data_IF_615047813358
#
_entry.id   IF_615047813358
#
_cell.length_a   1.000
_cell.length_b   1.000
_cell.length_c   1.000
_cell.angle_alpha   90.00
_cell.angle_beta   90.00
_cell.angle_gamma   90.00
#
_symmetry.space_group_name_H-M   'P 1'
#
loop_
_entity.id
_entity.type
_entity.pdbx_description
1 polymer ?
#
# COMPACT_ATOMS: atom_id res chain seq x y z
N UNK A 1 -1.12 5.64 -17.74
CA UNK A 1 -0.28 6.43 -16.56
C UNK A 1 0.87 5.43 -16.44
N UNK A 2 0.83 4.13 -16.06
CA UNK A 2 1.75 3.13 -15.89
C UNK A 2 3.33 3.76 -17.38
N UNK A 3 2.84 3.87 -18.15
CA UNK A 3 3.70 3.74 -19.46
C UNK A 3 4.84 4.91 -19.08
N UNK A 4 3.95 6.10 -18.48
CA UNK A 4 4.44 7.65 -18.49
C UNK A 4 5.51 7.65 -17.21
N UNK A 5 4.70 6.73 -15.93
CA UNK A 5 5.58 6.73 -14.80
C UNK A 5 6.87 5.84 -14.85
N UNK A 6 6.57 4.50 -15.90
CA UNK A 6 7.93 3.98 -16.07
C UNK A 6 8.84 4.53 -16.99
N UNK A 7 8.74 5.53 -17.66
CA UNK A 7 9.45 6.20 -18.66
C UNK A 7 9.86 7.15 -17.79
N UNK A 8 9.22 8.31 -16.78
CA UNK A 8 9.79 8.61 -15.58
C UNK A 8 10.63 8.33 -14.86
N UNK A 9 10.51 7.22 -14.67
CA UNK A 9 11.21 6.61 -13.44
C UNK A 9 13.05 6.24 -14.48
N UNK A 10 13.18 6.09 -15.91
CA UNK A 10 14.33 6.26 -16.40
C UNK A 10 15.31 7.06 -17.14
N UNK A 11 14.29 8.31 -16.89
CA UNK A 11 14.73 9.61 -17.69
C UNK A 11 15.27 10.13 -16.61
N UNK A 12 16.48 10.25 -17.58
CA UNK A 12 17.70 11.20 -16.55
C UNK A 12 17.99 12.64 -17.11
N UNK A 13 16.58 13.18 -18.18
CA UNK A 13 16.68 14.76 -19.19
C UNK A 13 16.15 15.77 -18.11
N UNK A 14 16.26 17.19 -18.11
CA UNK A 14 15.48 17.68 -16.79
C UNK A 14 14.64 18.52 -17.96
N UNK A 15 14.79 18.18 -19.14
CA UNK A 15 13.46 18.75 -20.62
C UNK A 15 13.26 17.65 -21.19
N UNK A 16 11.52 17.15 -21.35
CA UNK A 16 11.34 16.75 -22.44
C UNK A 16 10.53 17.43 -23.14
N UNK A 17 10.02 16.49 -23.96
CA UNK A 17 9.15 16.83 -25.35
C UNK A 17 7.69 16.32 -25.10
N UNK A 18 6.69 16.72 -24.40
CA UNK A 18 5.27 16.21 -24.44
C UNK A 18 4.34 16.91 -25.73
N UNK A 19 3.80 15.59 -26.51
CA UNK A 19 2.53 15.72 -27.10
C UNK A 19 1.02 15.69 -26.67
N UNK A 20 0.58 16.82 -26.74
CA UNK A 20 -0.71 16.89 -25.66
C UNK A 20 -1.75 16.81 -26.99
N UNK A 21 -2.93 16.17 -26.53
CA UNK A 21 -4.10 16.44 -27.16
C UNK A 21 -5.38 17.44 -26.06
N UNK A 22 -5.82 18.63 -26.98
CA UNK A 22 -5.79 19.40 -26.31
C UNK A 22 -7.47 19.92 -27.56
N UNK A 23 -8.63 20.00 -27.07
CA UNK A 23 -9.53 20.21 -27.71
C UNK A 23 -9.69 19.78 -29.28
N UNK A 24 -9.26 18.53 -29.51
CA UNK A 24 -8.90 17.82 -30.67
C UNK A 24 -7.35 18.17 -31.39
N UNK A 25 -6.72 19.21 -30.86
CA UNK A 25 -5.46 19.85 -31.50
C UNK A 25 -4.58 18.81 -30.75
N UNK A 26 -3.06 18.53 -31.42
CA UNK A 26 -2.27 18.04 -30.93
C UNK A 26 -1.21 19.55 -31.07
N UNK A 27 -0.67 19.52 -29.38
CA UNK A 27 0.25 20.57 -29.10
C UNK A 27 1.62 19.80 -28.53
N UNK A 28 2.47 20.29 -29.10
CA UNK A 28 3.87 19.92 -28.25
C UNK A 28 4.53 20.93 -27.55
N UNK A 29 5.00 20.57 -26.61
CA UNK A 29 5.56 21.61 -25.41
C UNK A 29 6.41 20.69 -25.11
N UNK A 30 7.39 21.72 -24.93
CA UNK A 30 8.90 21.31 -23.95
C UNK A 30 8.27 21.86 -22.20
N UNK A 31 8.50 20.38 -21.48
CA UNK A 31 8.23 20.66 -20.33
C UNK A 31 9.63 20.20 -19.41
N UNK A 32 9.93 21.60 -18.39
CA UNK A 32 10.86 21.29 -17.61
C UNK A 32 10.39 20.87 -16.67
N UNK A 33 11.54 19.45 -15.97
CA UNK A 33 11.04 18.82 -15.07
C UNK A 33 11.99 19.26 -13.54
N UNK A 34 11.12 18.95 -12.09
CA UNK A 34 11.99 18.97 -11.34
C UNK A 34 12.30 17.63 -10.82
N UNK A 35 13.67 18.20 -10.00
CA UNK A 35 14.49 16.74 -9.95
C UNK A 35 13.96 16.70 -8.46
N UNK A 36 13.52 15.35 -8.31
CA UNK A 36 13.77 14.73 -6.67
C UNK A 36 14.66 14.17 -5.97
N UNK A 37 15.44 15.28 -5.50
CA UNK A 37 16.45 14.60 -4.47
C UNK A 37 16.57 13.47 -3.82
N UNK A 38 15.54 12.84 -3.22
CA UNK A 38 14.98 12.26 -2.22
C UNK A 38 15.17 11.03 -2.84
N UNK A 39 14.57 10.97 -4.09
CA UNK A 39 14.35 9.70 -5.08
C UNK A 39 15.00 9.55 -6.18
N UNK A 40 15.75 10.76 -6.67
CA UNK A 40 16.66 11.04 -7.45
C UNK A 40 16.31 10.48 -9.11
N UNK A 41 15.22 10.69 -9.03
CA UNK A 41 14.62 11.16 -10.60
C UNK A 41 13.76 12.28 -11.09
N UNK A 42 13.60 12.39 -12.03
CA UNK A 42 12.88 13.60 -12.39
C UNK A 42 11.27 14.00 -12.76
N UNK A 43 10.74 14.74 -11.92
CA UNK A 43 8.94 14.34 -11.89
C UNK A 43 8.78 15.87 -13.07
N UNK A 44 7.22 14.90 -13.33
CA UNK A 44 6.54 16.43 -14.31
C UNK A 44 5.94 16.92 -13.87
N UNK A 45 5.17 16.79 -12.13
CA UNK A 45 4.60 17.42 -11.13
C UNK A 45 2.93 17.58 -12.12
N UNK A 46 2.51 16.71 -12.84
CA UNK A 46 0.88 16.12 -12.99
C UNK A 46 0.61 14.93 -11.95
N UNK A 47 -0.62 15.11 -12.13
CA UNK A 47 -1.43 13.80 -11.69
C UNK A 47 -2.45 13.56 -12.61
N UNK A 48 -2.57 12.32 -12.19
CA UNK A 48 -4.19 11.59 -12.74
C UNK A 48 -5.36 11.84 -12.55
N UNK A 49 -5.86 12.57 -13.16
CA UNK A 49 -7.39 13.34 -12.62
C UNK A 49 -8.21 11.93 -12.39
N UNK A 50 -8.66 11.69 -11.31
CA UNK A 50 -9.65 11.03 -10.64
C UNK A 50 -11.13 11.17 -11.46
N UNK A 51 -11.19 10.17 -12.51
CA UNK A 51 -12.87 10.49 -12.40
C UNK A 51 -13.71 9.49 -12.29
N UNK A 52 -14.89 9.73 -11.68
CA UNK A 52 -16.08 9.03 -10.88
C UNK A 52 -16.46 8.63 -11.81
N UNK A 53 -16.63 7.15 -12.37
CA UNK A 53 -17.79 6.87 -13.13
C UNK A 53 -18.57 6.07 -11.97
N UNK A 54 -19.85 6.10 -12.14
CA UNK A 54 -21.27 5.92 -11.75
C UNK A 54 -21.07 4.33 -12.84
N UNK A 55 -21.01 3.78 -11.90
CA UNK A 55 -21.30 1.64 -12.00
C UNK A 55 -22.85 1.19 -11.70
N UNK A 56 -23.91 0.84 -12.31
CA UNK A 56 -24.87 -0.17 -11.87
C UNK A 56 -24.54 -0.90 -10.88
N UNK A 57 -25.04 -1.55 -10.38
CA UNK A 57 -24.68 -2.70 -8.91
C UNK A 57 -24.14 -3.40 -9.45
N UNK A 58 -24.66 -4.22 -10.94
CA UNK A 58 -23.93 -5.77 -11.05
C UNK A 58 -22.34 -5.47 -11.49
N UNK A 59 -22.26 -3.86 -12.06
CA UNK A 59 -20.84 -3.96 -12.59
C UNK A 59 -19.86 -2.94 -11.42
N UNK A 60 -20.79 -2.70 -10.10
CA UNK A 60 -20.22 -2.28 -8.56
C UNK A 60 -19.23 -3.83 -8.38
N UNK A 61 -19.83 -4.58 -8.48
CA UNK A 61 -19.49 -5.87 -7.72
C UNK A 61 -18.38 -6.65 -8.43
N UNK A 62 -18.61 -6.76 -9.87
CA UNK A 62 -17.33 -6.89 -10.87
C UNK A 62 -16.49 -6.12 -10.91
N UNK A 63 -16.38 -4.59 -10.47
CA UNK A 63 -15.18 -3.89 -10.62
C UNK A 63 -14.89 -4.17 -8.84
N UNK A 64 -15.70 -4.58 -8.22
CA UNK A 64 -14.82 -4.88 -6.58
C UNK A 64 -14.53 -5.86 -6.88
N UNK A 65 -14.55 -7.00 -7.18
CA UNK A 65 -13.90 -8.41 -7.00
C UNK A 65 -12.06 -8.07 -8.41
N UNK A 66 -12.74 -7.49 -9.13
CA UNK A 66 -11.34 -7.40 -10.02
C UNK A 66 -10.38 -6.35 -9.03
N UNK A 67 -11.31 -5.27 -8.24
CA UNK A 67 -10.18 -4.29 -7.65
C UNK A 67 -9.31 -5.22 -6.38
N UNK A 68 -10.23 -6.12 -5.77
CA UNK A 68 -9.74 -6.94 -4.12
C UNK A 68 -8.88 -7.46 -5.21
N UNK A 69 -8.80 -8.54 -6.26
CA UNK A 69 -7.62 -9.58 -6.81
C UNK A 69 -6.33 -8.43 -7.16
N UNK A 70 -6.20 -7.39 -7.60
CA UNK A 70 -5.46 -6.18 -7.66
C UNK A 70 -4.94 -5.96 -6.63
N UNK A 71 -5.75 -5.37 -5.77
CA UNK A 71 -5.05 -5.01 -3.83
C UNK A 71 -4.41 -6.23 -3.05
N UNK A 72 -5.28 -7.38 -3.48
CA UNK A 72 -4.37 -8.40 -2.79
C UNK A 72 -3.25 -9.31 -3.27
N UNK A 73 -3.05 -9.04 -4.45
CA UNK A 73 -1.54 -9.12 -5.48
C UNK A 73 -0.46 -8.27 -5.12
N UNK A 74 -0.65 -6.83 -4.64
CA UNK A 74 -0.12 -5.71 -4.09
C UNK A 74 0.47 -5.64 -2.94
N UNK A 75 -0.53 -6.25 -1.96
CA UNK A 75 -0.36 -6.70 -0.20
C UNK A 75 1.00 -8.00 -0.44
N UNK A 76 0.91 -8.78 -1.04
CA UNK A 76 1.61 -9.68 -1.37
C UNK A 76 2.92 -9.47 -2.14
N UNK A 77 2.74 -8.43 -2.76
CA UNK A 77 3.72 -7.92 -3.46
C UNK A 77 5.03 -6.75 -2.14
N UNK A 78 4.12 -6.19 -1.86
CA UNK A 78 4.57 -5.00 -0.49
C UNK A 78 5.60 -6.18 0.46
N UNK A 79 4.51 -7.12 0.98
CA UNK A 79 5.03 -8.50 1.82
C UNK A 79 6.29 -8.80 1.21
N UNK A 80 6.76 -9.28 -0.16
CA UNK A 80 7.20 -9.86 -0.22
C UNK A 80 8.90 -9.11 -0.43
N UNK A 81 8.70 -7.74 -0.61
CA UNK A 81 9.44 -6.66 -0.97
C UNK A 81 9.99 -6.40 0.86
N UNK A 82 9.45 -6.46 2.06
CA UNK A 82 9.32 -6.27 2.82
C UNK A 82 10.64 -7.00 3.50
N UNK A 83 10.23 -8.32 3.31
CA UNK A 83 11.07 -9.53 3.84
C UNK A 83 12.00 -9.36 2.64
N UNK A 84 12.28 -9.12 1.59
CA UNK A 84 13.58 -9.38 1.08
C UNK A 84 14.28 -7.99 0.94
N UNK A 85 14.20 -6.85 2.32
CA UNK A 85 15.22 -6.16 3.22
C UNK A 85 14.62 -4.90 1.43
N UNK A 86 13.80 -4.90 0.36
CA UNK A 86 14.24 -3.95 -0.45
C UNK A 86 13.30 -2.61 0.14
N UNK A 87 12.65 -2.46 0.87
CA UNK A 87 12.03 -0.98 1.68
C UNK A 87 12.18 -1.11 2.92
N UNK A 88 12.99 0.41 2.89
CA UNK A 88 14.05 1.19 3.83
C UNK A 88 12.50 1.26 5.29
N UNK A 89 13.21 1.57 6.13
CA UNK A 89 12.38 1.63 7.47
C UNK A 89 11.77 3.26 7.07
N UNK A 90 12.31 3.91 6.43
CA UNK A 90 11.93 5.16 6.37
C UNK A 90 10.85 5.19 5.12
N UNK A 91 10.69 4.27 4.21
CA UNK A 91 9.74 4.40 3.07
C UNK A 91 8.43 3.89 3.68
N UNK A 92 8.31 3.63 4.93
CA UNK A 92 7.56 2.56 5.96
C UNK A 92 6.57 4.47 6.43
N UNK A 93 5.00 4.56 6.80
CA UNK A 93 4.12 4.76 7.10
C UNK A 93 3.15 4.34 8.08
N UNK A 94 3.99 4.83 9.39
CA UNK A 94 3.16 4.23 10.66
C UNK A 94 1.92 4.68 10.62
N UNK A 95 1.07 4.89 12.19
CA UNK A 95 0.23 5.47 12.57
C UNK A 95 -0.07 7.10 12.45
N UNK A 96 0.87 7.38 12.21
CA UNK A 96 1.41 8.89 12.21
C UNK A 96 0.97 9.60 10.66
N UNK A 97 2.03 8.81 9.95
CA UNK A 97 2.13 8.99 8.66
C UNK A 97 0.32 8.57 7.99
N UNK A 98 -0.52 7.76 8.77
CA UNK A 98 -1.44 7.38 7.63
C UNK A 98 -2.87 8.92 8.52
N UNK A 99 -2.52 9.22 9.40
CA UNK A 99 -3.40 10.31 10.05
C UNK A 99 -2.99 11.41 9.18
N UNK A 100 -1.98 11.76 8.27
CA UNK A 100 -1.59 13.02 7.63
C UNK A 100 -1.81 12.11 6.09
N UNK A 101 -2.02 11.21 5.55
CA UNK A 101 -2.70 10.86 4.14
C UNK A 101 -4.16 11.13 4.44
N UNK A 102 -4.98 10.61 5.17
CA UNK A 102 -6.58 10.95 5.75
C UNK A 102 -6.49 12.25 5.54
N UNK A 103 -6.09 13.41 6.39
CA UNK A 103 -6.05 14.65 6.43
C UNK A 103 -6.13 15.56 5.05
N UNK A 104 -5.26 14.98 4.63
CA UNK A 104 -4.86 15.58 2.99
C UNK A 104 -5.75 15.17 2.22
N UNK A 105 -6.35 13.83 2.26
CA UNK A 105 -7.91 13.49 1.65
C UNK A 105 -9.13 14.05 1.67
N UNK A 106 -9.10 14.02 2.77
CA UNK A 106 -10.37 14.61 3.82
C UNK A 106 -11.00 16.49 2.98
N UNK A 107 -9.72 16.53 2.86
CA UNK A 107 -9.52 18.18 2.51
C UNK A 107 -9.93 18.22 0.67
N UNK A 108 -9.82 17.27 -0.17
CA UNK A 108 -9.80 17.10 -1.16
C UNK A 108 -11.04 15.97 -1.92
N UNK A 109 -11.22 15.33 -1.61
CA UNK A 109 -11.93 14.34 -1.89
C UNK A 109 -12.95 12.93 -1.00
N UNK A 110 -14.41 13.29 -0.63
CA UNK A 110 -15.21 12.39 0.06
C UNK A 110 -14.99 10.89 -0.24
N UNK A 111 -15.01 10.79 -1.68
CA UNK A 111 -15.20 9.58 -2.34
C UNK A 111 -13.75 8.90 -2.31
N UNK A 112 -12.39 9.37 -2.00
CA UNK A 112 -11.59 8.68 -1.39
C UNK A 112 -11.83 8.37 -0.27
N UNK A 113 -12.16 8.64 0.89
CA UNK A 113 -12.49 8.23 2.25
C UNK A 113 -12.55 7.08 1.99
N UNK A 114 -14.31 6.97 1.25
CA UNK A 114 -14.58 5.18 1.20
C UNK A 114 -13.84 4.13 0.83
N UNK A 115 -12.89 4.67 -0.44
CA UNK A 115 -11.70 3.68 -1.20
C UNK A 115 -10.81 3.54 0.03
N UNK A 116 -9.79 4.38 0.62
CA UNK A 116 -9.25 4.38 1.89
C UNK A 116 -9.44 3.25 2.44
N UNK A 117 -10.73 3.27 3.38
CA UNK A 117 -11.62 2.80 4.09
C UNK A 117 -11.59 1.25 3.36
N UNK A 118 -11.61 0.75 2.78
CA UNK A 118 -12.05 -0.27 1.78
C UNK A 118 -10.70 -0.75 1.78
N UNK A 119 -9.74 -0.14 1.19
CA UNK A 119 -8.08 -0.35 1.44
C UNK A 119 -7.44 -0.88 2.54
N UNK A 120 -7.90 0.04 3.61
CA UNK A 120 -7.63 -0.83 5.16
C UNK A 120 -7.90 -1.59 5.51
N UNK A 121 -9.66 -1.72 5.04
CA UNK A 121 -10.32 -3.20 6.00
C UNK A 121 -9.33 -4.42 5.17
N UNK A 122 -9.25 -4.40 3.64
CA UNK A 122 -8.47 -5.69 3.04
C UNK A 122 -7.35 -5.54 3.75
N UNK A 123 -6.58 -4.94 3.79
CA UNK A 123 -4.97 -4.72 4.49
C UNK A 123 -5.47 -5.47 5.03
N UNK A 124 -6.04 -5.61 6.96
CA UNK A 124 -6.42 -5.76 8.05
C UNK A 124 -6.49 -7.17 7.59
N UNK A 125 -8.00 -7.96 7.24
CA UNK A 125 -8.18 -8.58 6.51
C UNK A 125 -6.89 -10.15 5.65
N UNK A 126 -5.89 -9.21 5.09
CA UNK A 126 -4.53 -10.50 4.43
C UNK A 126 -4.06 -10.43 5.46
N UNK A 127 -3.40 -9.36 6.62
CA UNK A 127 -2.67 -9.18 7.26
C UNK A 127 -3.24 -10.20 8.24
N UNK A 128 -3.47 -10.15 8.84
CA UNK A 128 -4.73 -11.11 9.60
C UNK A 128 -4.66 -12.20 9.20
N UNK A 129 -4.76 -13.11 7.95
CA UNK A 129 -5.08 -14.49 7.42
C UNK A 129 -3.17 -14.73 7.30
N UNK A 130 -1.84 -14.44 7.25
CA UNK A 130 -0.76 -14.41 7.39
C UNK A 130 -0.17 -15.06 8.41
N UNK A 131 0.55 -16.68 8.11
CA UNK A 131 0.76 -17.37 8.32
C UNK A 131 1.88 -17.28 10.05
N UNK A 132 1.43 -15.96 10.48
CA UNK A 132 2.02 -15.93 11.46
C UNK A 132 1.61 -15.22 13.18
N UNK A 133 2.48 -15.67 14.07
CA UNK A 133 2.09 -15.71 15.57
C UNK A 133 1.50 -14.40 15.97
N UNK A 134 0.55 -14.71 16.62
CA UNK A 134 -0.18 -13.51 17.34
C UNK A 134 -1.30 -12.93 16.35
N UNK A 135 -1.81 -13.36 14.64
CA UNK A 135 -2.45 -13.08 13.91
C UNK A 135 -3.24 -14.77 13.88
N UNK A 136 -4.86 -14.63 13.09
CA UNK A 136 -5.92 -15.05 12.99
C UNK A 136 -5.28 -16.80 12.14
N UNK A 137 -4.09 -16.32 11.19
CA UNK A 137 -3.53 -16.90 10.58
C UNK A 137 -2.75 -18.18 10.89
N UNK A 138 -2.04 -17.40 11.70
CA UNK A 138 -0.49 -18.38 12.71
C UNK A 138 -2.17 -19.49 13.55
N UNK A 139 -3.00 -18.92 14.45
CA UNK A 139 -3.82 -19.97 14.90
C UNK A 139 -4.69 -20.76 13.83
N UNK A 140 -5.14 -20.59 12.91
CA UNK A 140 -5.70 -21.39 11.82
C UNK A 140 -4.33 -22.51 11.57
N UNK A 141 -2.94 -22.55 11.26
CA UNK A 141 -2.45 -23.46 11.50
C UNK A 141 -2.32 -24.59 12.51
N UNK A 142 -2.33 -23.72 13.59
CA UNK A 142 -2.57 -25.11 14.97
C UNK A 142 -4.00 -25.89 14.28
N UNK A 143 -4.86 -25.20 14.15
CA UNK A 143 -6.17 -25.58 13.99
C UNK A 143 -5.60 -26.87 13.11
N UNK A 144 -5.26 -26.58 12.11
CA UNK A 144 -5.56 -27.38 10.95
C UNK A 144 -4.36 -29.05 11.12
N UNK A 145 -3.36 -28.48 12.46
CA UNK A 145 -2.41 -29.67 12.30
C UNK A 145 -3.31 -30.26 13.51
N UNK A 146 -4.54 -29.72 14.75
CA UNK A 146 -4.95 -30.60 15.06
C UNK A 146 -6.22 -31.36 14.36
N UNK A 147 -7.03 -31.36 13.32
CA UNK A 147 -6.90 -31.86 12.44
C UNK A 147 -6.65 -32.97 11.60
N UNK A 148 -5.57 -32.75 11.50
CA UNK A 148 -4.49 -34.19 11.28
C UNK A 148 -4.19 -35.00 11.80
N UNK A 149 -4.71 -34.57 13.44
CA UNK A 149 -4.32 -35.85 14.60
C UNK A 149 -3.42 -35.38 15.23
N UNK A 150 -2.45 -34.13 15.02
CA UNK A 150 -1.22 -33.55 15.59
C UNK A 150 -1.84 -32.95 16.89
N UNK A 151 -1.29 -33.43 18.20
CA UNK A 151 -1.97 -32.91 19.23
C UNK A 151 -1.09 -32.06 19.87
N UNK A 152 -1.47 -30.39 19.53
CA UNK A 152 -0.42 -29.45 20.15
C UNK A 152 -0.95 -29.01 21.32
N UNK A 153 0.73 -29.19 22.20
CA UNK A 153 0.46 -28.50 23.16
C UNK A 153 -0.22 -27.33 23.62
N UNK A 154 -1.52 -26.65 24.14
CA UNK A 154 -1.93 -25.31 24.17
C UNK A 154 -0.80 -24.27 24.89
N UNK A 155 -0.36 -24.73 25.86
CA UNK A 155 1.15 -24.05 26.43
C UNK A 155 2.34 -23.74 25.39
N UNK A 156 2.50 -24.60 24.48
CA UNK A 156 3.37 -23.70 23.42
C UNK A 156 2.52 -22.93 22.47
N UNK A 157 1.22 -22.99 22.31
CA UNK A 157 0.53 -22.42 20.92
C UNK A 157 0.23 -20.79 21.98
N UNK A 158 0.16 -20.96 23.28
CA UNK A 158 0.19 -19.92 24.04
C UNK A 158 1.45 -18.58 23.88
N UNK A 159 2.23 -19.72 23.98
CA UNK A 159 3.64 -18.87 24.18
C UNK A 159 4.36 -18.62 23.08
N UNK A 160 4.10 -19.14 21.51
CA UNK A 160 4.43 -19.18 20.48
C UNK A 160 3.60 -17.52 20.26
N UNK A 161 2.04 -17.70 20.45
CA UNK A 161 1.19 -16.30 20.31
C UNK A 161 1.34 -14.96 21.30
N UNK A 162 2.20 -15.60 22.50
CA UNK A 162 2.64 -14.19 22.98
C UNK A 162 4.06 -13.75 22.47
N UNK A 163 4.93 -14.52 22.01
CA UNK A 163 6.15 -14.18 21.35
C UNK A 163 5.78 -12.81 20.07
N UNK A 164 4.63 -13.80 19.26
CA UNK A 164 4.46 -12.96 18.19
C UNK A 164 3.64 -11.64 18.48
N UNK A 165 3.09 -11.24 19.61
CA UNK A 165 2.35 -10.24 20.31
C UNK A 165 3.51 -9.22 20.65
N UNK A 166 4.32 -9.75 21.07
CA UNK A 166 5.84 -9.14 21.54
C UNK A 166 6.39 -8.58 20.31
N UNK A 167 6.80 -9.14 19.50
CA UNK A 167 7.62 -8.64 18.33
C UNK A 167 6.48 -7.61 17.29
N UNK A 168 5.13 -7.53 17.08
CA UNK A 168 4.45 -7.02 16.65
C UNK A 168 4.08 -5.38 17.26
N UNK A 169 4.34 -5.36 18.84
CA UNK A 169 4.26 -4.77 19.50
C UNK A 169 5.65 -4.04 19.44
N UNK A 170 6.67 -4.10 19.32
CA UNK A 170 7.84 -3.64 19.10
C UNK A 170 7.94 -3.25 17.80
N UNK A 171 7.37 -3.88 16.50
CA UNK A 171 7.86 -3.35 15.10
C UNK A 171 6.97 -2.30 15.21
N UNK A 172 5.77 -2.05 15.85
CA UNK A 172 4.70 -0.90 16.19
C UNK A 172 5.20 0.03 16.85
N UNK A 173 6.50 0.13 17.73
CA UNK A 173 6.59 0.95 18.41
C UNK A 173 7.88 1.41 17.55
N UNK A 174 8.76 0.75 16.99
CA UNK A 174 9.83 1.00 15.85
C UNK A 174 9.39 2.17 14.60
N UNK A 175 8.14 1.78 14.32
CA UNK A 175 7.32 2.28 13.38
C UNK A 175 6.78 3.96 13.18
N UNK A 176 5.89 3.93 14.57
CA UNK A 176 5.87 4.97 15.39
C UNK A 176 7.01 5.82 15.33
N UNK A 177 7.94 5.47 16.08
CA UNK A 177 9.31 6.26 16.35
C UNK A 177 9.95 7.23 14.87
N UNK A 178 9.84 6.14 14.29
CA UNK A 178 10.02 6.96 12.93
C UNK A 178 9.16 7.29 11.84
N UNK A 179 8.14 7.77 12.28
CA UNK A 179 6.98 8.58 11.76
C UNK A 179 7.42 9.76 12.53
N UNK A 180 7.13 9.93 14.06
CA UNK A 180 7.48 11.17 14.67
C UNK A 180 8.97 11.74 14.23
N UNK A 181 10.09 11.09 14.43
CA UNK A 181 11.45 11.91 13.80
C UNK A 181 11.47 12.50 12.30
N UNK A 182 10.15 11.93 11.34
CA UNK A 182 9.93 12.53 10.13
C UNK A 182 9.34 14.09 10.42
N UNK A 183 8.76 13.68 11.20
CA UNK A 183 7.94 15.34 12.05
C UNK A 183 8.50 16.66 12.14
N UNK A 184 9.88 16.33 12.96
CA UNK A 184 11.00 17.25 13.18
C UNK A 184 12.28 17.39 12.40
#
# INVERSE_FOLDING_TARGET
WEDLTKFMASNKKDKIEVEVLRAGEKLTKTVELSYNEERKIYLIGIEPTVDFRKYSFGESVEAGFKNYKELFKSVIQGFKMLVSGQVKADDMAGPIGLVKVVDDVKQNNSGFLIWLTALLSINVGIFNLLPFPALDGGRIIFVILEMFGIKVNKKLEEKVHFVGIIILVGLFILITGNDIKKLF
#
